data_IF_027810047720
#
_entry.id   IF_027810047720
#
_cell.length_a   1.000
_cell.length_b   1.000
_cell.length_c   1.000
_cell.angle_alpha   90.00
_cell.angle_beta   90.00
_cell.angle_gamma   90.00
#
_symmetry.space_group_name_H-M   'P 1'
#
loop_
_entity.id
_entity.type
_entity.pdbx_description
1 polymer ?
#
# COMPACT_ATOMS: atom_id res chain seq x y z
N UNK A 1 26.07 -20.60 -1.20
CA UNK A 1 24.57 -20.14 -1.58
C UNK A 1 25.02 -18.31 -1.61
N UNK A 2 24.24 -18.22 -2.82
CA UNK A 2 24.56 -16.52 -2.63
C UNK A 2 23.11 -16.14 -2.06
N UNK A 3 23.53 -15.18 -0.92
CA UNK A 3 22.28 -15.07 0.15
C UNK A 3 21.70 -14.21 -0.72
N UNK A 4 21.37 -13.28 -1.47
CA UNK A 4 20.87 -12.65 -2.63
C UNK A 4 19.83 -13.59 -3.37
N UNK A 5 20.23 -14.53 -4.10
CA UNK A 5 19.69 -14.90 -4.46
C UNK A 5 18.49 -15.91 -3.47
N UNK A 6 18.75 -16.33 -2.10
CA UNK A 6 17.95 -17.18 -1.67
C UNK A 6 16.75 -16.01 -1.32
N UNK A 7 16.77 -14.70 -0.99
CA UNK A 7 16.15 -13.61 -0.15
C UNK A 7 15.22 -13.31 -1.76
N UNK A 8 15.14 -13.39 -3.02
CA UNK A 8 14.47 -13.12 -4.02
C UNK A 8 13.76 -14.50 -4.20
N UNK A 9 13.74 -15.52 -4.32
CA UNK A 9 13.42 -16.63 -4.22
C UNK A 9 12.05 -16.92 -3.05
N UNK A 10 12.79 -16.84 -2.11
CA UNK A 10 11.87 -16.45 -1.06
C UNK A 10 10.62 -15.50 -0.71
N UNK A 11 10.97 -14.25 -1.29
CA UNK A 11 10.13 -13.26 -1.83
C UNK A 11 8.61 -13.91 -3.09
N UNK A 12 9.89 -14.47 -4.22
CA UNK A 12 8.81 -14.60 -5.02
C UNK A 12 8.13 -15.98 -4.98
N UNK A 13 8.53 -16.75 -3.88
CA UNK A 13 7.89 -17.79 -3.46
C UNK A 13 6.58 -17.00 -2.62
N UNK A 14 6.51 -16.30 -1.69
CA UNK A 14 5.73 -15.59 -0.94
C UNK A 14 4.66 -14.86 -2.04
N UNK A 15 4.67 -14.26 -3.17
CA UNK A 15 4.21 -13.69 -3.64
C UNK A 15 2.77 -15.34 -4.67
N UNK A 16 3.74 -15.59 -5.22
CA UNK A 16 3.04 -16.86 -5.95
C UNK A 16 2.33 -17.59 -5.44
N UNK A 17 2.30 -17.93 -3.67
CA UNK A 17 1.90 -18.58 -3.29
C UNK A 17 0.61 -17.67 -2.16
N UNK A 18 0.39 -16.47 -3.23
CA UNK A 18 -0.82 -15.08 -2.17
C UNK A 18 -0.49 -14.96 -0.56
N UNK A 19 1.23 -15.11 -0.10
CA UNK A 19 0.71 -14.90 1.10
C UNK A 19 1.81 -13.48 1.67
N UNK A 20 2.31 -13.08 0.70
CA UNK A 20 3.04 -11.89 1.01
C UNK A 20 2.51 -10.85 1.51
N UNK A 21 2.40 -10.60 2.70
CA UNK A 21 1.78 -9.00 3.34
C UNK A 21 2.06 -8.03 2.84
N UNK A 22 0.50 -7.28 1.98
CA UNK A 22 0.91 -5.97 0.63
C UNK A 22 0.66 -5.10 1.83
N UNK A 23 1.98 -4.03 1.82
CA UNK A 23 1.34 -2.66 2.08
C UNK A 23 0.67 -1.45 1.18
N UNK A 24 0.28 -0.87 1.15
CA UNK A 24 -0.67 0.10 0.46
C UNK A 24 -1.06 1.29 0.74
N UNK A 25 -0.05 2.44 0.67
CA UNK A 25 0.16 3.45 1.29
C UNK A 25 -1.08 4.57 0.43
N UNK A 26 -1.34 5.25 0.54
CA UNK A 26 -2.89 6.61 0.41
C UNK A 26 -3.91 5.54 -0.34
N UNK A 27 -5.13 5.63 0.72
CA UNK A 27 -5.98 4.92 0.43
C UNK A 27 -7.20 6.09 -0.49
N UNK A 28 -6.60 6.84 -1.17
CA UNK A 28 -7.60 7.65 -1.62
C UNK A 28 -8.24 6.85 -3.23
N UNK A 29 -8.69 7.65 -4.12
CA UNK A 29 -9.09 6.70 -5.11
C UNK A 29 -8.23 6.19 -6.11
N UNK A 30 -7.06 6.02 -6.20
CA UNK A 30 -6.46 4.53 -6.65
C UNK A 30 -5.75 3.79 -5.54
N UNK A 31 -5.40 4.17 -4.57
CA UNK A 31 -4.91 3.17 -3.79
C UNK A 31 -5.98 2.14 -2.62
N UNK A 32 -7.07 2.83 -2.91
CA UNK A 32 -7.90 2.19 -1.92
C UNK A 32 -8.11 0.86 -3.14
N UNK A 33 -9.28 0.71 -4.49
CA UNK A 33 -9.06 0.28 -5.39
C UNK A 33 -8.37 -1.09 -5.57
N UNK A 34 -7.07 -0.42 -5.46
CA UNK A 34 -5.72 -1.40 -5.79
C UNK A 34 -5.47 -2.28 -4.32
N UNK A 35 -5.86 -1.42 -3.65
CA UNK A 35 -5.55 -2.35 -1.62
C UNK A 35 -6.76 -3.55 -1.69
N UNK A 36 -8.33 -3.32 -2.08
CA UNK A 36 -9.30 -3.97 -2.47
C UNK A 36 -8.80 -5.46 -3.62
N UNK A 37 -8.40 -4.77 -5.29
CA UNK A 37 -7.83 -5.88 -5.99
C UNK A 37 -7.25 -6.82 -5.51
N UNK A 38 -6.48 -6.42 -4.81
CA UNK A 38 -5.15 -7.14 -3.70
C UNK A 38 -5.44 -8.36 -3.20
N UNK A 39 -6.14 -7.76 -2.05
CA UNK A 39 -7.33 -8.54 -0.67
C UNK A 39 -8.21 -9.50 -1.69
N UNK A 40 -8.78 -9.03 -2.92
CA UNK A 40 -9.65 -10.00 -3.79
C UNK A 40 -8.30 -10.92 -4.06
N UNK A 41 -7.50 -10.97 -4.75
CA UNK A 41 -6.92 -11.37 -5.47
C UNK A 41 -6.21 -12.95 -4.25
N UNK A 42 -6.54 -12.34 -2.96
CA UNK A 42 -6.30 -13.77 -1.97
C UNK A 42 -4.98 -13.21 -1.29
N UNK A 43 -4.35 -11.81 -1.26
CA UNK A 43 -3.29 -11.52 -0.42
C UNK A 43 -3.99 -10.98 0.93
N UNK A 44 -3.45 -11.07 1.99
CA UNK A 44 -3.44 -10.08 3.04
C UNK A 44 -2.70 -8.89 3.03
N UNK A 45 -3.65 -7.74 3.32
CA UNK A 45 -3.20 -6.19 3.02
C UNK A 45 -3.59 -5.37 3.94
N UNK A 46 -2.57 -4.42 4.56
CA UNK A 46 -2.56 -3.29 5.13
C UNK A 46 -2.70 -2.19 4.48
N UNK A 47 -3.69 -1.27 4.37
CA UNK A 47 -4.03 -0.32 3.51
C UNK A 47 -3.70 0.90 4.87
N UNK A 48 -2.57 1.99 4.57
CA UNK A 48 -1.95 3.02 5.33
C UNK A 48 -2.51 4.54 4.89
N UNK A 49 -2.90 5.12 5.74
CA UNK A 49 -3.47 6.76 5.37
C UNK A 49 -3.10 7.04 6.69
N UNK A 50 -2.93 8.36 6.95
CA UNK A 50 -2.72 9.66 7.51
C UNK A 50 -3.62 10.04 8.48
N UNK A 51 -5.15 10.06 7.14
CA UNK A 51 -6.24 10.51 7.77
C UNK A 51 -7.15 9.20 8.70
N UNK A 52 -6.90 9.75 10.25
CA UNK A 52 -7.49 8.33 11.20
C UNK A 52 -8.56 8.66 10.79
N UNK A 53 -9.84 9.30 10.82
CA UNK A 53 -11.38 8.73 9.77
C UNK A 53 -11.37 8.13 9.05
N UNK A 54 -10.51 7.86 8.08
CA UNK A 54 -10.47 6.98 6.81
C UNK A 54 -10.55 6.01 6.94
N UNK A 55 -9.31 5.37 8.19
CA UNK A 55 -8.71 4.71 8.55
C UNK A 55 -9.90 3.40 9.52
N UNK A 56 -10.65 4.62 10.02
CA UNK A 56 -11.79 3.90 10.78
C UNK A 56 -12.92 3.77 10.08
N UNK A 57 -13.38 4.24 9.03
CA UNK A 57 -14.22 4.22 8.23
C UNK A 57 -14.46 2.92 7.46
N UNK A 58 -13.21 2.31 6.86
CA UNK A 58 -12.57 1.52 5.94
C UNK A 58 -12.36 0.48 6.87
N UNK A 59 -12.11 0.11 8.27
CA UNK A 59 -12.37 -1.13 9.27
C UNK A 59 -13.33 -1.14 9.66
N UNK A 60 -14.36 -0.24 9.68
CA UNK A 60 -15.92 -0.80 10.06
C UNK A 60 -16.84 -1.33 8.26
N UNK A 61 -16.08 -1.47 7.20
CA UNK A 61 -15.93 -2.05 6.05
C UNK A 61 -16.97 -0.78 4.97
N UNK A 62 -16.51 0.48 5.35
CA UNK A 62 -17.34 1.42 4.90
C UNK A 62 -16.23 2.10 3.78
N UNK A 63 -16.62 2.36 2.54
CA UNK A 63 -16.01 2.93 1.42
C UNK A 63 -16.51 4.45 1.53
N UNK A 64 -15.38 5.07 1.02
CA UNK A 64 -15.62 6.50 0.49
C UNK A 64 -15.48 6.97 -1.10
N UNK A 65 -14.77 5.95 -1.61
CA UNK A 65 -14.43 5.95 -3.36
C UNK A 65 -15.63 5.15 -3.68
N UNK A 66 -16.18 5.79 -4.79
CA UNK A 66 -17.22 5.23 -5.57
C UNK A 66 -17.03 3.86 -6.12
N UNK A 67 -15.43 3.56 -6.68
CA UNK A 67 -14.93 2.52 -7.56
C UNK A 67 -14.81 1.38 -7.25
N UNK A 68 -15.15 1.84 -5.23
CA UNK A 68 -14.77 0.63 -4.10
C UNK A 68 -16.44 0.46 -3.45
N UNK A 69 -17.40 0.05 -3.27
CA UNK A 69 -18.47 -0.46 -3.16
C UNK A 69 -17.95 -0.69 -1.39
N UNK A 70 -18.97 -0.25 -0.63
CA UNK A 70 -19.06 -0.94 0.90
C UNK A 70 -19.37 -2.10 0.77
N UNK A 71 -20.15 -3.18 0.82
CA UNK A 71 -20.38 -4.47 0.65
C UNK A 71 -18.94 -4.64 0.25
N UNK A 72 -18.57 -4.61 -1.02
CA UNK A 72 -17.11 -5.19 -1.50
C UNK A 72 -15.61 -5.41 -0.41
N UNK A 73 -15.61 -4.05 0.35
CA UNK A 73 -14.71 -3.65 1.01
C UNK A 73 -15.01 -4.25 2.69
N UNK A 74 -16.67 -4.12 3.44
CA UNK A 74 -16.90 -5.30 4.44
C UNK A 74 -16.41 -6.51 3.88
N UNK A 75 -16.74 -7.41 2.68
CA UNK A 75 -16.53 -9.12 2.51
C UNK A 75 -15.22 -8.45 2.89
N UNK A 76 -13.66 -7.67 2.63
CA UNK A 76 -12.15 -8.23 2.49
C UNK A 76 -12.02 -8.11 3.99
N UNK A 77 -12.49 -7.02 4.72
CA UNK A 77 -12.37 -6.59 6.22
C UNK A 77 -12.51 -7.67 6.91
N UNK A 78 -14.19 -8.56 6.72
CA UNK A 78 -14.85 -9.73 7.46
C UNK A 78 -14.33 -10.76 7.11
N UNK A 79 -13.64 -11.02 6.06
CA UNK A 79 -12.39 -12.13 5.99
C UNK A 79 -11.08 -11.92 6.39
N UNK A 80 -10.61 -10.76 7.08
CA UNK A 80 -9.28 -10.63 7.46
C UNK A 80 -8.28 -10.29 6.58
N UNK A 81 -8.83 -10.18 5.48
CA UNK A 81 -7.31 -10.12 3.98
C UNK A 81 -7.27 -8.27 3.68
N UNK A 82 -7.92 -7.78 4.86
CA UNK A 82 -7.85 -6.24 4.43
C UNK A 82 -7.80 -5.57 5.99
N UNK A 83 -7.26 -4.32 6.45
CA UNK A 83 -7.08 -3.79 7.14
C UNK A 83 -7.00 -2.67 6.79
N UNK A 84 -7.62 -1.02 7.48
CA UNK A 84 -6.69 -0.08 7.25
C UNK A 84 -5.88 0.41 9.01
N UNK A 85 -4.72 1.42 9.15
CA UNK A 85 -4.14 1.82 9.78
C UNK A 85 -3.47 2.85 9.09
N UNK A 86 -2.96 3.59 10.77
CA UNK A 86 -2.20 4.83 10.36
C UNK A 86 -1.00 4.16 11.44
N UNK A 87 -0.56 3.28 11.77
CA UNK A 87 0.48 3.21 12.54
C UNK A 87 1.68 2.44 10.68
N UNK A 88 2.28 3.72 10.58
CA UNK A 88 3.28 3.16 9.61
C UNK A 88 4.70 2.17 10.45
N UNK A 89 4.54 1.74 11.27
CA UNK A 89 5.84 1.08 11.81
C UNK A 89 5.71 -0.24 11.62
N UNK A 90 4.05 -0.83 11.15
CA UNK A 90 3.66 -1.87 10.30
C UNK A 90 4.31 -1.89 9.06
N UNK A 91 4.61 -1.33 8.34
CA UNK A 91 5.62 -1.42 7.19
C UNK A 91 6.67 -2.27 7.29
N UNK A 92 6.94 -2.74 8.30
CA UNK A 92 8.66 -3.60 8.60
C UNK A 92 8.02 -4.89 8.43
N UNK A 93 6.49 -5.13 8.38
CA UNK A 93 6.23 -6.86 8.21
C UNK A 93 6.05 -6.93 6.95
N UNK A 94 5.58 -5.75 6.18
CA UNK A 94 5.61 -6.03 4.59
C UNK A 94 6.13 -6.99 4.14
N UNK A 95 5.69 -7.56 2.88
CA UNK A 95 6.62 -7.88 2.07
C UNK A 95 6.96 -7.19 0.52
N UNK A 96 5.67 -6.71 0.63
CA UNK A 96 5.42 -6.08 -0.63
C UNK A 96 4.72 -4.32 -0.68
N UNK A 97 5.57 -3.28 -0.77
CA UNK A 97 4.84 -1.79 -0.52
C UNK A 97 4.73 -1.29 -1.43
N UNK A 98 3.55 -0.69 -2.08
CA UNK A 98 2.69 0.08 -2.96
C UNK A 98 2.06 1.73 -2.47
N UNK A 99 2.55 2.40 -3.02
CA UNK A 99 2.98 3.68 -2.73
C UNK A 99 1.80 4.44 -4.12
N UNK A 100 0.89 4.88 -3.70
CA UNK A 100 -0.43 5.88 -3.88
C UNK A 100 -0.63 6.68 -3.52
N UNK A 101 0.49 7.97 -2.90
CA UNK A 101 0.11 8.88 -2.64
C UNK A 101 0.01 9.64 -3.43
N UNK A 102 -1.04 11.61 -3.44
CA UNK A 102 -0.85 12.36 -4.39
C UNK A 102 0.26 13.00 -5.00
N UNK A 103 -0.01 12.99 -5.67
CA UNK A 103 1.23 14.02 -6.58
C UNK A 103 0.51 15.25 -7.02
N UNK A 104 -0.12 16.14 -6.53
CA UNK A 104 -0.79 17.57 -6.76
C UNK A 104 -0.05 18.53 -7.51
N UNK A 105 -0.83 18.91 -8.40
CA UNK A 105 0.01 20.09 -8.85
C UNK A 105 0.35 21.39 -8.44
N UNK A 106 1.35 22.04 -8.11
CA UNK A 106 2.39 23.16 -7.69
C UNK A 106 1.72 24.18 -8.49
N UNK A 107 1.69 25.89 -7.62
CA UNK A 107 0.95 27.17 -8.53
C UNK A 107 1.55 26.97 -10.02
N UNK A 108 2.77 26.41 -10.22
CA UNK A 108 3.63 26.83 -11.35
C UNK A 108 2.99 25.62 -11.99
N UNK A 109 1.86 24.46 -11.49
CA UNK A 109 1.36 23.80 -12.99
C UNK A 109 2.68 22.41 -12.83
N UNK A 110 3.31 22.51 -11.60
CA UNK A 110 4.19 21.07 -11.59
C UNK A 110 3.69 19.85 -10.72
N UNK A 111 4.14 18.79 -10.99
CA UNK A 111 3.83 17.85 -9.74
C UNK A 111 4.60 17.95 -8.54
N UNK A 112 4.11 18.38 -6.87
CA UNK A 112 4.45 18.26 -6.30
C UNK A 112 4.65 17.03 -5.54
N UNK A 113 6.25 16.54 -5.77
CA UNK A 113 6.32 15.35 -5.00
C UNK A 113 7.12 15.15 -3.81
N UNK A 114 6.57 16.26 -2.92
CA UNK A 114 6.66 16.33 -1.68
C UNK A 114 5.99 15.14 -0.98
N UNK A 115 5.06 14.89 -1.11
CA UNK A 115 4.04 13.11 -0.66
C UNK A 115 4.99 11.75 -0.96
N UNK A 116 5.33 12.10 -2.14
CA UNK A 116 6.44 10.69 -2.80
C UNK A 116 7.20 10.55 -1.69
N UNK A 117 8.28 11.69 -0.88
CA UNK A 117 9.48 11.68 -1.18
C UNK A 117 9.60 11.73 0.57
N UNK A 118 8.20 12.37 1.22
CA UNK A 118 8.13 12.33 2.45
C UNK A 118 7.26 10.27 2.55
N UNK A 119 6.61 10.04 1.79
CA UNK A 119 6.73 8.77 1.88
C UNK A 119 7.57 8.05 1.85
N UNK A 120 8.62 8.21 1.12
CA UNK A 120 9.68 6.92 0.86
C UNK A 120 11.08 7.73 2.10
N UNK A 121 10.71 8.67 2.66
CA UNK A 121 11.40 8.60 3.81
C UNK A 121 11.03 7.85 5.02
N UNK A 122 9.48 7.82 5.32
CA UNK A 122 8.61 6.99 6.28
C UNK A 122 9.09 5.59 6.07
N UNK A 123 9.09 4.92 4.45
CA UNK A 123 9.80 3.73 4.32
C UNK A 123 11.21 3.48 4.59
N UNK A 124 12.12 4.47 4.30
CA UNK A 124 13.24 4.44 4.83
C UNK A 124 13.30 3.76 6.07
N UNK A 125 12.90 4.24 7.03
CA UNK A 125 13.01 4.06 8.48
C UNK A 125 12.23 2.68 9.00
N UNK A 126 11.56 1.80 8.56
CA UNK A 126 11.08 0.86 8.27
C UNK A 126 11.64 -0.37 7.55
N UNK A 127 12.19 -0.31 6.60
CA UNK A 127 12.78 -0.48 5.68
C UNK A 127 13.57 -2.13 6.05
N UNK A 128 13.74 -2.85 5.35
CA UNK A 128 13.90 -4.52 5.61
C UNK A 128 14.64 -5.12 4.45
N UNK A 129 15.93 -5.84 4.39
CA UNK A 129 15.97 -6.87 3.69
C UNK A 129 14.60 -7.48 2.94
N UNK A 130 14.73 -7.73 1.77
CA UNK A 130 13.70 -8.80 0.81
C UNK A 130 12.56 -8.07 1.17
N UNK A 131 12.07 -6.94 0.99
CA UNK A 131 10.80 -6.15 0.87
C UNK A 131 11.19 -5.45 -0.59
N UNK A 132 9.85 -5.76 -1.73
CA UNK A 132 9.45 -4.78 -2.89
C UNK A 132 8.50 -3.28 -2.73
N UNK A 133 9.32 -2.38 -3.33
CA UNK A 133 8.82 -0.83 -3.31
C UNK A 133 8.22 -0.43 -4.72
N UNK A 134 6.81 -0.65 -4.94
CA UNK A 134 6.45 0.01 -6.01
C UNK A 134 6.21 1.12 -6.24
N UNK A 135 6.62 2.22 -7.09
CA UNK A 135 5.99 3.44 -6.97
C UNK A 135 5.15 3.64 -8.43
N UNK A 136 3.76 3.99 -7.73
CA UNK A 136 2.45 3.72 -8.78
C UNK A 136 2.01 5.03 -8.43
N UNK A 137 2.21 6.18 -8.11
CA UNK A 137 1.76 7.79 -7.92
C UNK A 137 2.73 7.85 -9.30
N UNK A 138 2.34 9.19 -9.84
CA UNK A 138 2.75 9.34 -11.34
C UNK A 138 3.95 10.68 -10.89
N UNK A 139 4.76 10.35 -11.67
CA UNK A 139 5.88 10.84 -11.66
C UNK A 139 6.55 11.81 -12.78
N UNK A 140 7.61 11.79 -12.61
CA UNK A 140 8.37 12.03 -13.98
C UNK A 140 9.20 10.48 -13.90
N UNK A 141 9.85 10.77 -15.57
CA UNK A 141 11.02 9.89 -15.64
C UNK A 141 12.76 9.98 -14.85
N UNK A 142 13.20 9.30 -14.46
CA UNK A 142 14.14 9.34 -13.66
C UNK A 142 14.12 9.67 -12.23
N UNK A 143 12.86 9.57 -11.32
CA UNK A 143 11.96 9.61 -10.06
C UNK A 143 12.73 8.21 -9.27
#
# INVERSE_FOLDING_TARGET
MDASRSIYDHLLNRISTRAAEVGVIGLGYVGLPLAVAVARAGFPVSGFDIEAHKVESLNNGQSYIEAVTSTVLAGQVASGRFRATADFAELAVCEVIIICVPTPLTKNREPDLSFVRNTAGTIAKHLRPGQLVVLESTTYPGT
#
